data_IF_645438169139
#
_entry.id   IF_645438169139
#
_cell.length_a   1.000
_cell.length_b   1.000
_cell.length_c   1.000
_cell.angle_alpha   90.00
_cell.angle_beta   90.00
_cell.angle_gamma   90.00
#
_symmetry.space_group_name_H-M   'P 1'
#
loop_
_entity.id
_entity.type
_entity.pdbx_description
1 polymer ?
#
# COMPACT_ATOMS: atom_id res chain seq x y z
N UNK A 1 -24.68 43.27 19.93
CA UNK A 1 -23.36 42.00 20.28
C UNK A 1 -23.91 41.08 19.08
N UNK A 2 -22.63 41.10 19.30
CA UNK A 2 -22.42 39.87 17.98
C UNK A 2 -21.14 39.04 18.46
N UNK A 3 -21.47 38.03 18.32
CA UNK A 3 -20.72 36.44 19.25
C UNK A 3 -19.98 36.36 18.47
N UNK A 4 -18.52 36.70 18.42
CA UNK A 4 -17.33 35.64 17.78
C UNK A 4 -17.27 34.56 17.96
N UNK A 5 -17.82 33.07 17.04
CA UNK A 5 -17.26 32.13 17.01
C UNK A 5 -16.17 32.06 16.95
N UNK A 6 -14.88 32.02 18.13
CA UNK A 6 -13.60 31.85 18.04
C UNK A 6 -13.25 30.26 17.63
N UNK A 7 -13.02 29.82 16.28
CA UNK A 7 -13.07 28.64 15.90
C UNK A 7 -11.29 28.90 16.40
N UNK A 8 -10.63 28.03 17.40
CA UNK A 8 -9.69 27.57 17.54
C UNK A 8 -9.35 26.48 17.28
N UNK A 9 -9.08 26.37 15.99
CA UNK A 9 -8.76 25.01 15.13
C UNK A 9 -7.65 24.30 15.95
N UNK A 10 -8.27 23.36 16.86
CA UNK A 10 -6.96 22.52 17.68
C UNK A 10 -5.72 22.43 16.88
N UNK A 11 -4.58 22.95 16.76
CA UNK A 11 -3.33 23.14 16.24
C UNK A 11 -2.59 21.53 16.27
N UNK A 12 -3.28 20.35 16.70
CA UNK A 12 -3.14 19.28 16.73
C UNK A 12 -3.78 18.27 15.66
N UNK A 13 -4.50 18.98 14.69
CA UNK A 13 -4.40 18.25 13.27
C UNK A 13 -3.51 18.57 12.07
N UNK A 14 -2.17 18.14 12.95
CA UNK A 14 -0.92 17.70 11.74
C UNK A 14 -1.41 16.36 11.25
N UNK A 15 -2.55 16.12 10.33
CA UNK A 15 -2.73 15.49 9.75
C UNK A 15 -1.49 14.57 8.04
N UNK A 16 -0.77 13.93 8.06
CA UNK A 16 -0.13 13.34 7.49
C UNK A 16 -1.11 12.20 6.31
N UNK A 17 -1.63 12.52 5.23
CA UNK A 17 -2.12 11.48 4.55
C UNK A 17 -1.51 10.58 3.55
N UNK A 18 -1.62 9.42 3.72
CA UNK A 18 -1.15 8.48 2.68
C UNK A 18 -1.66 8.89 1.08
N UNK A 19 -0.80 9.18 0.16
CA UNK A 19 -0.71 9.81 -0.81
C UNK A 19 -0.88 8.24 -2.20
N UNK A 20 -1.49 7.82 -2.58
CA UNK A 20 -1.77 7.16 -3.69
C UNK A 20 -0.60 7.26 -5.19
N UNK A 21 0.35 6.85 -5.12
CA UNK A 21 1.64 7.36 -6.07
C UNK A 21 1.10 7.18 -7.35
N UNK A 22 -0.09 6.12 -7.60
CA UNK A 22 -0.73 5.99 -9.16
C UNK A 22 -2.17 6.14 -8.96
N UNK A 23 -2.02 7.24 -8.47
CA UNK A 23 -4.35 6.85 -8.37
C UNK A 23 -4.91 7.38 -10.01
N UNK A 24 -5.15 6.02 -10.23
CA UNK A 24 -6.50 5.66 -11.21
C UNK A 24 -7.47 7.01 -11.76
N UNK A 25 -7.18 7.09 -12.75
CA UNK A 25 -8.64 7.98 -13.56
C UNK A 25 -9.72 6.88 -13.06
N UNK A 26 -10.97 6.84 -12.36
CA UNK A 26 -11.80 5.58 -12.08
C UNK A 26 -11.82 5.54 -10.48
N UNK A 27 -10.51 5.72 -10.04
CA UNK A 27 -10.73 5.24 -9.00
C UNK A 27 -9.54 3.89 -8.98
N UNK A 28 -9.20 3.37 -7.81
CA UNK A 28 -8.44 1.90 -8.22
C UNK A 28 -8.46 1.68 -6.42
N UNK A 29 -7.72 0.36 -6.43
CA UNK A 29 -8.13 -0.72 -4.99
C UNK A 29 -6.96 -0.22 -3.94
N UNK A 30 -6.62 1.11 -4.00
CA UNK A 30 -6.03 1.39 -2.75
C UNK A 30 -6.44 1.92 -1.15
N UNK A 31 -5.53 0.90 -0.63
CA UNK A 31 -6.06 0.73 0.68
C UNK A 31 -6.56 -0.59 1.11
N UNK A 32 -6.66 -1.16 -0.03
CA UNK A 32 -7.85 -3.02 -0.02
C UNK A 32 -7.38 -3.15 0.99
N UNK A 33 -5.66 -3.95 1.03
CA UNK A 33 -4.70 -4.61 2.22
C UNK A 33 -4.06 -3.34 3.02
N UNK A 34 -3.38 -3.00 3.75
CA UNK A 34 -2.90 -2.46 4.53
C UNK A 34 -2.71 -3.07 6.33
N UNK A 35 -1.63 -2.94 6.19
CA UNK A 35 -0.77 -3.75 7.51
C UNK A 35 0.16 -3.00 7.84
N UNK A 36 0.70 -3.05 9.30
CA UNK A 36 1.72 -2.12 9.91
C UNK A 36 2.69 -3.37 10.26
N UNK A 37 3.99 -3.24 10.08
CA UNK A 37 5.32 -3.95 9.99
C UNK A 37 5.67 -3.90 11.89
N UNK A 38 6.46 -4.20 12.13
CA UNK A 38 7.00 -4.35 13.84
C UNK A 38 7.82 -2.96 13.59
N UNK A 39 8.75 -2.85 12.77
CA UNK A 39 9.35 -1.32 12.55
C UNK A 39 8.68 -0.25 12.47
N UNK A 40 7.20 -0.45 12.55
CA UNK A 40 6.02 0.63 12.21
C UNK A 40 5.98 1.47 10.80
N UNK A 41 6.95 0.69 9.81
CA UNK A 41 6.36 1.05 8.33
C UNK A 41 4.85 0.25 8.15
N UNK A 42 3.94 0.95 7.23
CA UNK A 42 2.98 0.47 6.82
C UNK A 42 2.77 0.38 5.21
N UNK A 43 2.54 -0.63 5.00
CA UNK A 43 1.95 -1.39 3.90
C UNK A 43 0.83 -1.54 2.67
N UNK A 44 0.69 -0.54 1.95
CA UNK A 44 -0.41 -0.75 1.10
C UNK A 44 -1.02 -1.00 0.43
N UNK A 45 -2.02 -1.93 -0.28
CA UNK A 45 -1.83 -2.59 -1.21
C UNK A 45 -2.39 -1.10 -2.39
N UNK A 46 -2.41 -1.47 -3.69
CA UNK A 46 -3.06 -0.67 -5.01
C UNK A 46 -3.35 -1.89 -5.62
N UNK A 47 -4.12 -1.40 -7.20
CA UNK A 47 -4.65 -2.01 -8.31
C UNK A 47 -4.45 -1.25 -9.31
N UNK A 48 -3.88 -1.39 -10.08
CA UNK A 48 -3.73 -0.72 -11.32
C UNK A 48 -3.80 -0.80 -12.31
N UNK A 49 -4.59 -0.51 -13.06
CA UNK A 49 -5.35 -1.01 -14.74
C UNK A 49 -5.03 -2.25 -14.94
N UNK A 50 -4.81 -3.10 -14.42
CA UNK A 50 -4.79 -4.66 -14.47
C UNK A 50 -2.64 -5.50 -14.23
N UNK A 51 -2.34 -4.53 -13.37
CA UNK A 51 -1.33 -4.96 -12.64
C UNK A 51 -1.74 -4.33 -10.77
N UNK A 52 -1.46 -5.26 -10.16
CA UNK A 52 -1.32 -4.92 -8.94
C UNK A 52 -0.10 -4.01 -8.37
N UNK A 53 -0.41 -3.59 -7.24
CA UNK A 53 0.77 -2.61 -6.47
C UNK A 53 1.07 -3.15 -5.05
N UNK A 54 2.07 -2.81 -4.16
CA UNK A 54 2.47 -2.25 -3.23
C UNK A 54 3.20 -1.58 -2.64
N UNK A 55 2.87 -0.44 -1.45
CA UNK A 55 3.66 0.91 -1.15
C UNK A 55 3.62 0.77 0.30
N UNK A 56 5.26 0.93 0.32
CA UNK A 56 5.99 1.11 2.05
C UNK A 56 5.96 2.35 2.12
N UNK A 57 5.35 2.88 3.21
CA UNK A 57 5.36 4.32 3.69
C UNK A 57 6.13 4.35 5.20
N UNK A 58 6.66 4.87 5.84
CA UNK A 58 7.62 5.62 6.73
C UNK A 58 6.90 6.81 7.66
N UNK A 59 5.71 6.40 7.98
CA UNK A 59 4.55 7.23 8.75
C UNK A 59 5.77 8.47 9.55
N UNK A 60 6.69 8.12 10.45
CA UNK A 60 7.89 8.98 11.08
C UNK A 60 8.63 10.31 10.45
N UNK A 61 9.27 9.89 8.95
CA UNK A 61 9.61 10.79 8.17
C UNK A 61 8.56 11.08 7.20
N UNK A 62 7.41 10.25 7.38
CA UNK A 62 6.31 10.39 6.05
C UNK A 62 6.81 10.73 4.64
N UNK A 63 7.24 9.43 4.34
CA UNK A 63 8.25 9.34 3.24
C UNK A 63 7.42 7.79 3.09
N UNK A 64 7.48 7.78 1.23
CA UNK A 64 7.33 6.50 0.89
C UNK A 64 8.68 5.75 0.85
N UNK A 65 8.65 4.48 1.16
CA UNK A 65 9.94 3.97 0.97
C UNK A 65 10.15 3.57 -0.42
N UNK A 66 9.02 3.06 -1.02
CA UNK A 66 9.47 2.16 -1.88
C UNK A 66 7.84 1.26 -2.40
N UNK A 67 7.65 0.79 -3.83
CA UNK A 67 6.69 0.19 -4.54
C UNK A 67 7.19 -0.80 -5.11
N UNK A 68 6.22 -1.95 -4.83
CA UNK A 68 6.60 -3.21 -5.56
C UNK A 68 4.91 -3.70 -6.91
N UNK A 69 5.63 -3.79 -7.75
CA UNK A 69 4.63 -4.29 -8.97
C UNK A 69 5.02 -5.77 -9.32
N UNK A 70 3.27 -6.18 -9.59
CA UNK A 70 2.77 -7.25 -10.02
C UNK A 70 3.49 -7.37 -11.62
N UNK A 71 2.77 -8.32 -12.00
CA UNK A 71 3.08 -8.58 -13.57
C UNK A 71 1.71 -8.21 -14.13
N UNK A 72 2.53 -7.69 -15.60
CA UNK A 72 0.89 -6.56 -16.69
C UNK A 72 0.29 -7.68 -16.95
N UNK A 73 -0.96 -7.87 -16.39
CA UNK A 73 -1.97 -8.93 -16.81
C UNK A 73 -3.79 -8.65 -15.87
N UNK A 74 -4.78 -8.57 -16.80
CA UNK A 74 -6.12 -8.38 -15.39
C UNK A 74 -6.35 -9.58 -14.52
N UNK A 75 -5.91 -10.34 -14.91
CA UNK A 75 -5.30 -11.59 -13.74
C UNK A 75 -5.31 -11.08 -12.69
N UNK A 76 -3.82 -10.59 -12.60
CA UNK A 76 -2.56 -10.52 -11.45
C UNK A 76 -3.29 -9.80 -10.45
N UNK A 77 -3.32 -10.48 -9.88
CA UNK A 77 -4.58 -9.90 -8.13
C UNK A 77 -3.90 -10.19 -6.91
N UNK A 78 -3.25 -9.37 -5.70
CA UNK A 78 -3.35 -9.62 -4.60
C UNK A 78 -4.21 -10.23 -3.64
N UNK A 79 -4.12 -11.54 -3.23
CA UNK A 79 -4.57 -12.12 -2.48
C UNK A 79 -4.73 -12.42 -1.17
N UNK A 80 -3.21 -11.49 -0.61
CA UNK A 80 -2.96 -11.51 0.85
C UNK A 80 -1.52 -10.73 0.66
N UNK A 81 -1.43 -9.81 2.03
CA UNK A 81 0.00 -9.22 2.46
C UNK A 81 -0.43 -9.45 3.75
N UNK A 82 0.76 -10.59 4.68
CA UNK A 82 0.77 -10.82 5.80
C UNK A 82 2.22 -10.50 6.18
N UNK A 83 2.11 -9.32 7.73
CA UNK A 83 3.75 -9.17 7.89
C UNK A 83 3.72 -10.42 8.80
N UNK A 84 5.44 -10.32 8.88
CA UNK A 84 6.20 -11.15 9.62
C UNK A 84 6.83 -10.36 10.93
N UNK A 85 7.46 -11.41 11.75
CA UNK A 85 8.06 -10.34 13.19
C UNK A 85 9.11 -9.83 12.90
N UNK A 86 10.08 -9.96 11.85
CA UNK A 86 11.08 -9.70 11.42
C UNK A 86 11.17 -8.77 10.46
N UNK A 87 10.48 -7.42 10.61
CA UNK A 87 10.32 -6.49 9.90
C UNK A 87 10.12 -6.91 8.33
N UNK A 88 10.03 -8.17 8.10
CA UNK A 88 9.44 -8.42 6.54
C UNK A 88 8.21 -8.60 5.96
N UNK A 89 7.82 -9.19 5.36
CA UNK A 89 6.03 -9.12 4.72
C UNK A 89 6.41 -10.42 3.49
N UNK A 90 5.48 -10.85 3.60
CA UNK A 90 5.07 -12.08 2.19
C UNK A 90 3.96 -10.96 1.56
N UNK A 91 4.01 -11.14 0.43
CA UNK A 91 3.02 -11.18 -0.80
C UNK A 91 2.42 -12.45 -1.62
N UNK A 92 1.40 -12.57 -1.09
CA UNK A 92 0.60 -13.59 -2.36
C UNK A 92 -0.64 -13.46 -3.06
N UNK A 93 0.01 -13.77 -4.54
CA UNK A 93 -0.57 -13.46 -5.78
C UNK A 93 -1.51 -14.67 -6.59
N UNK A 94 -2.44 -14.88 -7.04
CA UNK A 94 -2.97 -16.14 -7.55
C UNK A 94 -2.39 -16.43 -9.03
N UNK A 95 -2.04 -15.22 -9.51
CA UNK A 95 -1.87 -14.98 -11.41
C UNK A 95 -0.72 -14.10 -11.75
N UNK A 96 0.53 -14.90 -11.09
CA UNK A 96 2.14 -14.25 -11.38
C UNK A 96 2.17 -15.36 -12.53
N UNK A 97 3.20 -14.68 -13.53
CA UNK A 97 3.56 -15.35 -14.67
C UNK A 97 5.20 -15.03 -13.98
N UNK A 98 5.87 -17.01 -13.88
CA UNK A 98 7.24 -16.93 -13.71
C UNK A 98 7.73 -17.54 -14.85
N UNK A 99 8.82 -17.41 -15.19
CA UNK A 99 9.78 -17.93 -15.85
C UNK A 99 9.17 -18.91 -17.00
N UNK A 100 7.67 -17.79 -18.10
CA UNK A 100 7.25 -18.74 -19.02
C UNK A 100 6.05 -19.56 -18.61
N UNK A 101 5.46 -19.72 -17.44
CA UNK A 101 4.78 -20.58 -16.94
C UNK A 101 3.42 -19.26 -16.46
N UNK A 102 2.32 -18.90 -17.30
CA UNK A 102 1.16 -18.11 -17.26
C UNK A 102 0.55 -18.74 -16.14
N UNK A 103 -0.02 -17.53 -14.99
CA UNK A 103 -1.00 -17.64 -14.03
C UNK A 103 -0.17 -18.94 -13.04
N UNK A 104 0.99 -18.63 -12.89
CA UNK A 104 1.15 -19.94 -11.76
C UNK A 104 1.19 -19.44 -10.54
N UNK A 105 0.98 -18.10 -10.13
CA UNK A 105 0.96 -17.23 -9.16
C UNK A 105 1.83 -17.31 -8.07
N UNK A 106 2.06 -16.91 -7.34
CA UNK A 106 3.27 -16.79 -6.29
C UNK A 106 3.21 -16.20 -5.11
N UNK A 107 4.03 -16.82 -3.94
CA UNK A 107 4.35 -15.97 -3.09
C UNK A 107 5.43 -15.29 -3.01
N UNK A 108 6.10 -13.64 -3.06
CA UNK A 108 7.22 -13.22 -2.37
C UNK A 108 7.67 -12.86 -1.45
N UNK A 109 8.62 -13.03 -0.58
CA UNK A 109 8.93 -12.53 0.77
C UNK A 109 9.64 -10.93 -0.15
N UNK A 110 9.33 -10.04 1.00
CA UNK A 110 9.54 -8.56 0.87
C UNK A 110 10.29 -8.21 1.97
N UNK A 111 11.80 -7.10 1.75
CA UNK A 111 12.07 -6.62 3.36
C UNK A 111 10.96 -5.04 3.40
N UNK A 112 10.96 -4.94 4.63
CA UNK A 112 9.84 -3.90 4.80
C UNK A 112 10.75 -3.03 5.36
N UNK A 113 12.17 -2.57 5.57
CA UNK A 113 12.86 -1.45 5.84
C UNK A 113 13.39 -0.25 4.55
#
# INVERSE_FOLDING_TARGET
>A
MCTKINTKTNPHSFRWELRDPNAAVGGNLFGAITIILPNGNIVVSSTLNSRWAVYIYNPYNKKLIGGIYGDTGAASQITGITALPNNNFVIASLYDDVNDVVNAGSVRLINGD
#
